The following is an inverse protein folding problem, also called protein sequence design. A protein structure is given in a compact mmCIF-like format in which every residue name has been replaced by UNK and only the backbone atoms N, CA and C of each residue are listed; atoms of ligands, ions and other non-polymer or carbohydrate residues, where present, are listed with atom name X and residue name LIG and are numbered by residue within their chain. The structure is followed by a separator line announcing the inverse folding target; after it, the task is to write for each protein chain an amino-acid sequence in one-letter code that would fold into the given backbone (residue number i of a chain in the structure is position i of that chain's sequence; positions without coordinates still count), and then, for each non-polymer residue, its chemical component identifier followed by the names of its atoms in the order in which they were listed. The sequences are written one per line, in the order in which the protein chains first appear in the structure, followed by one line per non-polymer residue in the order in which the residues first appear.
data_IF_098831458310
#
_entry.id   IF_098831458310
#
_cell.length_a   1.000
_cell.length_b   1.000
_cell.length_c   1.000
_cell.angle_alpha   90.00
_cell.angle_beta   90.00
_cell.angle_gamma   90.00
#
_symmetry.space_group_name_H-M   'P 1'
#
loop_
_entity.id
_entity.type
_entity.pdbx_description
1 polymer ?
#
# COMPACT_ATOMS: atom_id res chain seq x y z
N UNK A 1 12.75 -22.82 -10.92
CA UNK A 1 12.19 -21.06 -10.85
C UNK A 1 11.57 -21.46 -9.01
N UNK A 2 11.94 -20.78 -8.30
CA UNK A 2 11.26 -20.24 -7.12
C UNK A 2 9.88 -19.89 -6.96
N UNK A 3 8.85 -20.13 -7.32
CA UNK A 3 7.69 -19.48 -6.87
C UNK A 3 7.84 -18.86 -5.82
N UNK A 4 8.08 -17.71 -5.16
CA UNK A 4 7.63 -16.90 -3.86
C UNK A 4 6.33 -16.39 -4.12
N UNK A 5 5.49 -17.29 -3.84
CA UNK A 5 4.44 -17.14 -3.60
C UNK A 5 3.86 -15.81 -2.47
N UNK A 6 2.67 -14.63 -2.92
CA UNK A 6 2.41 -13.37 -2.22
C UNK A 6 1.88 -13.71 -0.61
N UNK A 7 2.44 -15.12 -0.18
CA UNK A 7 2.30 -15.71 1.28
C UNK A 7 3.77 -15.19 2.38
N UNK A 8 3.89 -13.92 2.69
CA UNK A 8 4.77 -13.56 3.64
C UNK A 8 5.44 -15.49 4.28
N UNK A 9 6.60 -15.77 3.59
CA UNK A 9 7.10 -16.70 3.78
C UNK A 9 7.39 -17.13 5.20
N UNK A 10 7.71 -16.21 6.04
CA UNK A 10 8.15 -16.04 7.18
C UNK A 10 6.61 -15.29 8.45
N UNK A 11 6.55 -15.23 9.54
CA UNK A 11 5.60 -14.91 10.48
C UNK A 11 5.79 -13.28 10.66
N UNK A 12 6.45 -12.49 9.66
CA UNK A 12 6.68 -11.53 10.21
C UNK A 12 5.65 -10.16 9.25
N UNK A 13 4.78 -9.18 9.76
CA UNK A 13 4.60 -7.91 10.04
C UNK A 13 4.20 -6.98 8.75
N UNK A 14 4.52 -7.64 7.99
CA UNK A 14 4.07 -6.92 6.74
C UNK A 14 2.88 -6.18 6.17
N UNK A 15 2.51 -5.03 6.13
CA UNK A 15 1.59 -4.25 6.49
C UNK A 15 1.09 -4.58 5.20
N UNK A 16 -0.97 -5.01 5.27
CA UNK A 16 -1.61 -5.07 4.16
C UNK A 16 -2.82 -4.12 4.89
N UNK A 17 -3.69 -3.44 3.45
CA UNK A 17 -4.87 -3.20 3.83
C UNK A 17 -5.78 -3.29 2.52
N UNK A 18 -7.09 -2.95 3.04
CA UNK A 18 -8.46 -3.37 1.57
C UNK A 18 -8.59 -1.57 1.22
N UNK A 19 -8.93 -0.94 0.58
CA UNK A 19 -10.13 -0.22 -0.12
C UNK A 19 -11.34 -1.29 -0.73
N UNK A 20 -12.71 -0.88 0.25
CA UNK A 20 -13.58 -1.92 0.02
C UNK A 20 -14.24 -1.15 -1.10
N UNK A 21 -14.14 0.25 -0.81
CA UNK A 21 -15.12 0.70 -2.02
C UNK A 21 -14.33 0.81 -3.93
N UNK A 22 -12.92 0.65 -3.59
CA UNK A 22 -12.75 0.13 -5.12
C UNK A 22 -12.31 -0.85 -5.23
N UNK A 23 -12.94 -2.19 -4.19
CA UNK A 23 -12.09 -3.07 -4.40
C UNK A 23 -10.52 -3.53 -4.50
N UNK A 24 -9.90 -2.80 -3.85
CA UNK A 24 -8.36 -3.09 -3.64
C UNK A 24 -7.86 -3.94 -2.49
N UNK A 25 -7.02 -4.63 -2.75
CA UNK A 25 -5.92 -4.78 -1.95
C UNK A 25 -4.60 -4.46 -1.62
N UNK A 26 -4.02 -3.54 -0.43
CA UNK A 26 -2.59 -3.20 -0.71
C UNK A 26 -1.79 -4.52 0.03
N UNK A 27 -0.89 -4.97 -0.59
CA UNK A 27 -0.22 -6.20 -0.06
C UNK A 27 1.71 -5.44 0.03
N UNK A 28 2.20 -5.49 1.29
CA UNK A 28 3.82 -5.12 1.40
C UNK A 28 4.68 -6.21 1.08
N UNK A 29 5.63 -6.26 0.46
CA UNK A 29 6.31 -7.95 -0.05
C UNK A 29 7.42 -7.43 1.00
N UNK A 30 8.24 -8.74 1.08
CA UNK A 30 9.71 -8.54 1.49
C UNK A 30 10.66 -8.29 0.48
N UNK A 31 10.47 -7.64 -0.43
CA UNK A 31 11.36 -7.21 -1.46
C UNK A 31 11.31 -5.40 -1.58
N UNK A 32 10.44 -4.86 -0.17
CA UNK A 32 10.26 -3.77 0.50
C UNK A 32 9.55 -3.17 -0.82
N UNK A 33 8.40 -4.40 -1.53
CA UNK A 33 7.79 -3.05 -2.48
C UNK A 33 6.34 -3.13 -2.09
N UNK A 34 5.27 -2.51 -2.10
CA UNK A 34 4.00 -2.71 -2.29
C UNK A 34 2.56 -2.70 -3.79
N UNK A 35 2.29 -3.59 -3.41
CA UNK A 35 1.71 -4.29 -4.78
C UNK A 35 0.10 -4.29 -4.21
N UNK A 36 -1.15 -4.13 -5.13
CA UNK A 36 -2.05 -3.89 -5.55
C UNK A 36 -2.58 -4.92 -6.28
N UNK A 37 -3.79 -5.15 -5.53
CA UNK A 37 -4.49 -6.52 -6.48
C UNK A 37 -6.11 -6.40 -6.08
N UNK A 38 -6.82 -6.15 -7.18
CA UNK A 38 -8.42 -6.44 -7.42
C UNK A 38 -8.51 -7.51 -6.34
N UNK A 39 -9.48 -7.41 -5.64
CA UNK A 39 -10.44 -8.40 -4.73
C UNK A 39 -11.11 -9.45 -5.66
N UNK A 40 -11.45 -8.90 -6.70
CA UNK A 40 -12.49 -9.92 -7.26
C UNK A 40 -11.93 -10.68 -8.31
N UNK A 41 -10.59 -10.49 -8.90
CA UNK A 41 -10.24 -11.06 -10.36
C UNK A 41 -8.67 -11.61 -9.35
N UNK A 42 -8.17 -11.42 -8.14
CA UNK A 42 -6.80 -11.79 -7.88
C UNK A 42 -5.80 -11.29 -8.82
N UNK A 43 -5.97 -9.82 -9.46
CA UNK A 43 -5.03 -10.10 -10.58
C UNK A 43 -4.19 -8.42 -10.40
N UNK A 44 -2.91 -8.35 -10.11
CA UNK A 44 -2.49 -7.25 -10.22
C UNK A 44 -3.21 -6.08 -11.02
N UNK A 45 -3.51 -4.90 -10.47
CA UNK A 45 -4.19 -3.59 -10.98
C UNK A 45 -2.75 -2.75 -11.30
N UNK A 46 -2.07 -2.31 -10.97
CA UNK A 46 -0.85 -1.10 -10.82
C UNK A 46 0.16 -2.03 -10.72
N UNK A 47 1.21 -1.51 -11.26
CA UNK A 47 2.66 -1.61 -11.10
C UNK A 47 3.11 -1.83 -9.40
N UNK A 48 3.83 -2.76 -9.08
CA UNK A 48 4.58 -2.48 -7.45
C UNK A 48 5.39 -0.92 -7.24
N UNK A 49 4.95 -0.15 -6.04
CA UNK A 49 5.95 0.82 -5.75
C UNK A 49 6.55 0.58 -4.67
N UNK A 50 7.81 1.05 -4.97
CA UNK A 50 9.19 1.12 -4.58
C UNK A 50 9.84 0.54 -5.36
N UNK A 51 11.68 0.00 -5.23
CA UNK A 51 11.61 -0.57 -3.52
C UNK A 51 11.62 0.57 -2.51
N UNK A 52 11.48 0.50 -1.31
CA UNK A 52 11.09 1.22 -0.02
C UNK A 52 12.20 1.06 0.62
N UNK A 53 13.30 2.12 1.43
CA UNK A 53 14.69 1.79 1.86
C UNK A 53 14.55 0.54 3.04
N UNK A 54 13.27 0.33 3.34
CA UNK A 54 13.06 -0.67 4.69
C UNK A 54 11.63 -1.30 4.80
N UNK A 55 11.46 -2.14 5.59
CA UNK A 55 10.10 -3.05 5.69
C UNK A 55 8.83 -1.92 5.43
N UNK A 56 7.97 -2.11 5.09
CA UNK A 56 6.57 -1.49 5.06
C UNK A 56 5.79 -2.49 5.97
N UNK A 57 5.92 -1.98 7.18
CA UNK A 57 5.42 -2.72 8.77
C UNK A 57 3.70 -1.71 8.95
N UNK A 58 3.22 -1.10 8.21
CA UNK A 58 1.72 -0.55 7.82
C UNK A 58 1.55 -0.15 6.72
N UNK A 59 0.05 -0.11 6.08
CA UNK A 59 -0.46 0.57 4.93
C UNK A 59 -2.13 0.61 5.61
N UNK A 60 -2.25 1.94 4.84
CA UNK A 60 -3.31 2.50 5.47
C UNK A 60 -3.76 3.45 4.05
N UNK A 61 -5.07 2.92 3.43
CA UNK A 61 -5.72 3.81 2.33
C UNK A 61 -6.38 4.72 3.29
N UNK A 62 -6.48 5.74 2.15
CA UNK A 62 -6.99 7.33 2.66
C UNK A 62 -8.18 7.61 1.44
N UNK A 63 -9.00 7.32 1.64
CA UNK A 63 -10.18 7.61 0.33
C UNK A 63 -10.91 8.87 0.27
N UNK A 64 -11.73 9.67 -0.36
CA UNK A 64 -12.06 11.03 -0.40
C UNK A 64 -13.46 10.86 1.11
N UNK A 65 -14.33 9.49 0.78
CA UNK A 65 -14.64 9.65 2.25
C UNK A 65 -14.85 9.51 3.49
N UNK A 66 -13.02 8.75 3.69
CA UNK A 66 -12.04 9.18 5.03
C UNK A 66 -11.79 10.17 4.97
N UNK A 67 -11.69 11.34 4.26
CA UNK A 67 -11.51 12.51 4.39
C UNK A 67 -12.93 13.83 4.91
N UNK A 68 -13.93 13.09 4.23
CA UNK A 68 -14.86 13.95 4.91
C UNK A 68 -15.21 14.03 6.49
N UNK A 69 -14.74 12.64 7.17
CA UNK A 69 -14.67 12.68 8.63
C UNK A 69 -13.39 12.86 10.09
N UNK A 70 -12.48 13.67 8.59
CA UNK A 70 -10.98 14.62 9.50
C UNK A 70 -11.30 15.80 7.90
N UNK A 71 -11.14 16.46 7.87
CA UNK A 71 -10.77 17.30 6.98
C UNK A 71 -9.53 18.44 7.32
N UNK A 72 -9.26 18.07 8.86
CA UNK A 72 -7.75 18.68 8.86
C UNK A 72 -6.66 17.83 8.63
N UNK A 73 -6.93 16.42 8.47
CA UNK A 73 -5.94 15.79 8.60
C UNK A 73 -5.54 15.39 7.23
N UNK A 74 -6.03 15.78 5.96
CA UNK A 74 -5.40 15.48 4.60
C UNK A 74 -5.82 15.89 3.69
N UNK A 75 -4.78 17.18 3.00
CA UNK A 75 -5.53 17.64 1.65
C UNK A 75 -5.28 16.98 0.76
N UNK A 76 -4.52 15.97 0.55
CA UNK A 76 -3.36 15.15 -0.15
C UNK A 76 -4.35 14.22 -0.67
N UNK A 77 -5.56 14.03 -0.83
CA UNK A 77 -7.25 13.39 -1.94
C UNK A 77 -6.71 11.70 -1.35
N UNK A 78 -7.17 11.06 -2.63
CA UNK A 78 -6.57 9.49 -2.22
C UNK A 78 -5.52 8.87 -2.37
N UNK A 79 -5.32 8.06 -1.60
CA UNK A 79 -3.97 7.30 -1.33
C UNK A 79 -3.58 6.32 -0.51
N UNK A 80 -2.45 6.61 0.14
CA UNK A 80 -1.96 5.16 0.64
C UNK A 80 -0.66 5.73 1.55
N UNK A 81 -1.34 5.68 3.24
CA UNK A 81 -0.02 6.00 3.94
C UNK A 81 0.93 4.64 3.93
N UNK A 82 2.00 4.99 4.84
CA UNK A 82 2.64 4.27 4.69
C UNK A 82 3.54 4.10 5.41
N UNK A 83 4.46 2.90 6.84
CA UNK A 83 4.86 2.90 7.98
C UNK A 83 6.09 2.33 7.18
N UNK A 84 7.06 3.10 7.46
CA UNK A 84 8.29 2.59 6.30
C UNK A 84 9.31 2.78 7.33
N UNK A 85 10.44 2.02 7.94
CA UNK A 85 11.49 1.92 9.12
C UNK A 85 10.58 2.98 11.00
N UNK A 86 11.03 4.02 10.77
CA UNK A 86 10.93 5.26 11.29
C UNK A 86 9.95 6.33 11.04
N UNK A 87 9.58 5.98 9.46
CA UNK A 87 8.89 7.38 9.06
C UNK A 87 7.47 6.89 8.39
N UNK A 88 7.04 7.80 8.10
CA UNK A 88 5.28 8.02 7.21
C UNK A 88 5.19 8.30 6.01
N UNK A 89 5.35 7.39 5.29
CA UNK A 89 5.13 8.34 3.96
C UNK A 89 3.79 7.98 2.98
N UNK A 90 3.64 8.81 2.27
CA UNK A 90 2.29 9.09 1.48
C UNK A 90 2.66 8.54 0.16
N UNK A 91 1.77 7.99 -0.58
CA UNK A 91 1.85 7.76 -2.13
C UNK A 91 0.38 7.78 -2.63
N UNK A 92 -0.02 8.39 -3.73
CA UNK A 92 -1.05 8.82 -4.15
C UNK A 92 -1.02 8.49 -6.21
N UNK A 93 -2.05 8.32 -6.96
CA UNK A 93 -2.01 8.06 -8.19
C UNK A 93 -1.78 9.27 -8.77
N UNK A 94 -0.36 9.68 -9.12
CA UNK A 94 0.05 11.18 -9.13
C UNK A 94 1.43 11.77 -8.82
N UNK A 95 1.53 10.87 -7.79
CA UNK A 95 3.02 10.85 -7.53
C UNK A 95 4.07 9.83 -8.46
N UNK A 96 4.53 11.27 -9.19
CA UNK A 96 5.71 10.64 -10.01
C UNK A 96 7.41 10.69 -8.91
N UNK A 97 7.13 10.58 -8.24
CA UNK A 97 8.56 11.50 -7.14
C UNK A 97 8.46 10.09 -5.97
N UNK A 98 9.21 9.37 -6.41
CA UNK A 98 9.87 7.99 -5.43
C UNK A 98 10.99 8.00 -6.16
N UNK A 99 11.83 9.28 -6.06
CA UNK A 99 13.60 8.78 -5.74
C UNK A 99 14.10 8.25 -4.36
#
# INVERSE_FOLDING_TARGET
MKFEGNVNSTNIQYGFDVNLKEDIVAIAGQDNKVRFFSINTGRAIRNPIGPFKDKVSALRFCTLDSMELNPELDERGEGIWMAVEKEFLWWSIGNNDVE
#
